data_IF_678579870237
#
_entry.id   IF_678579870237
#
_cell.length_a   1.000
_cell.length_b   1.000
_cell.length_c   1.000
_cell.angle_alpha   90.00
_cell.angle_beta   90.00
_cell.angle_gamma   90.00
#
_symmetry.space_group_name_H-M   'P 1'
#
loop_
_entity.id
_entity.type
_entity.pdbx_description
1 polymer ?
#
# COMPACT_ATOMS: atom_id res chain seq x y z
N UNK A 1 -13.37 -10.97 13.45
CA UNK A 1 -12.13 -9.34 13.32
C UNK A 1 -10.99 -9.71 13.49
N UNK A 2 -10.73 -9.86 14.75
CA UNK A 2 -8.77 -10.16 14.70
C UNK A 2 -8.66 -11.06 14.11
N UNK A 3 -9.23 -11.91 14.39
CA UNK A 3 -9.24 -13.35 13.89
C UNK A 3 -9.06 -13.49 12.39
N UNK A 4 -9.82 -12.80 11.75
CA UNK A 4 -9.76 -12.58 10.37
C UNK A 4 -8.57 -11.93 9.74
N UNK A 5 -8.06 -10.55 10.56
CA UNK A 5 -6.86 -10.07 9.88
C UNK A 5 -5.64 -11.01 10.22
N UNK A 6 -5.74 -11.86 11.54
CA UNK A 6 -4.55 -12.73 11.41
C UNK A 6 -4.43 -13.54 10.53
N UNK A 7 -5.58 -14.56 10.19
CA UNK A 7 -5.58 -15.24 8.75
C UNK A 7 -5.11 -14.68 7.61
N UNK A 8 -5.40 -13.81 7.33
CA UNK A 8 -5.10 -12.61 6.10
C UNK A 8 -4.01 -12.31 6.09
N UNK A 9 -2.61 -11.93 7.39
CA UNK A 9 -1.72 -11.97 7.59
C UNK A 9 -0.42 -13.01 7.43
N UNK A 10 -1.43 -14.50 7.91
CA UNK A 10 -0.94 -15.72 7.78
C UNK A 10 -0.26 -15.96 6.51
N UNK A 11 -1.54 -16.23 5.61
CA UNK A 11 -1.38 -16.85 4.38
C UNK A 11 -0.83 -15.50 3.86
N UNK A 12 -1.16 -14.37 3.30
CA UNK A 12 0.11 -13.84 2.92
C UNK A 12 1.82 -13.42 3.29
N UNK A 13 1.82 -14.03 4.42
CA UNK A 13 2.75 -14.16 5.52
C UNK A 13 4.18 -15.39 4.68
N UNK A 14 3.32 -16.54 4.24
CA UNK A 14 3.36 -17.42 3.12
C UNK A 14 3.87 -17.27 1.92
N UNK A 15 2.93 -16.65 1.26
CA UNK A 15 2.78 -16.36 0.09
C UNK A 15 3.81 -15.31 -0.50
N UNK A 16 4.91 -15.82 -1.76
CA UNK A 16 5.61 -15.00 -2.32
C UNK A 16 6.75 -14.38 -1.35
N UNK A 17 6.79 -15.01 0.11
CA UNK A 17 8.24 -14.66 0.85
C UNK A 17 9.12 -14.27 0.36
N UNK A 18 10.10 -14.52 -0.29
CA UNK A 18 11.10 -14.59 -1.13
C UNK A 18 11.19 -13.44 -1.49
N UNK A 19 10.50 -13.58 -2.88
CA UNK A 19 10.18 -12.23 -3.48
C UNK A 19 10.11 -11.22 -2.79
N UNK A 20 9.07 -11.03 -1.62
CA UNK A 20 8.93 -9.73 -0.66
C UNK A 20 10.28 -9.43 0.05
N UNK A 21 10.71 -10.66 0.58
CA UNK A 21 12.40 -10.26 1.42
C UNK A 21 12.94 -9.72 0.42
N UNK A 22 13.45 -10.20 -0.60
CA UNK A 22 14.25 -9.64 -1.38
C UNK A 22 13.97 -7.69 -1.78
N UNK A 23 12.18 -7.99 -2.05
CA UNK A 23 12.26 -6.19 -2.40
C UNK A 23 11.73 -5.48 -1.16
N UNK A 24 11.94 -5.98 -0.03
CA UNK A 24 11.64 -5.02 1.49
C UNK A 24 13.47 -4.44 1.58
N UNK A 25 14.39 -5.60 1.31
CA UNK A 25 15.82 -5.74 1.30
C UNK A 25 16.21 -4.05 0.71
N UNK A 26 15.60 -4.13 -0.70
CA UNK A 26 15.60 -3.05 -1.53
C UNK A 26 15.60 -1.41 -0.99
N UNK A 27 14.09 -1.52 -0.62
CA UNK A 27 13.20 -0.59 -0.04
C UNK A 27 14.12 0.05 1.17
N UNK A 28 14.53 -0.61 2.12
CA UNK A 28 15.30 -0.40 3.55
C UNK A 28 16.86 0.33 2.95
N UNK A 29 17.26 -0.04 1.87
CA UNK A 29 18.67 0.10 1.00
C UNK A 29 17.98 1.85 0.80
N UNK A 30 17.38 1.79 0.18
CA UNK A 30 16.52 2.63 -0.82
C UNK A 30 15.94 4.02 0.31
N UNK A 31 15.84 4.00 1.77
CA UNK A 31 15.64 4.86 2.70
C UNK A 31 16.68 4.99 3.38
N UNK A 32 17.65 4.32 3.68
CA UNK A 32 18.94 4.72 4.41
C UNK A 32 19.82 5.97 4.06
N UNK A 33 19.59 5.70 2.37
CA UNK A 33 20.58 6.78 1.99
C UNK A 33 19.82 8.17 1.47
N UNK A 34 20.22 8.97 1.36
CA UNK A 34 19.85 10.43 0.65
C UNK A 34 19.20 10.19 -0.94
N UNK A 35 18.33 10.46 -1.44
CA UNK A 35 17.40 10.24 -2.14
C UNK A 35 16.57 11.50 -2.58
N UNK A 36 16.56 12.50 -1.92
CA UNK A 36 15.94 13.79 -2.05
C UNK A 36 16.42 14.50 -2.09
N UNK A 37 17.03 15.97 -3.43
CA UNK A 37 17.17 16.82 -3.44
C UNK A 37 16.28 18.00 -3.71
N UNK A 38 14.35 17.74 -3.35
CA UNK A 38 13.42 18.67 -3.64
C UNK A 38 13.68 19.86 -2.87
N UNK A 39 13.29 20.97 -3.21
CA UNK A 39 13.85 22.73 -2.56
C UNK A 39 13.18 22.32 -1.16
N UNK A 40 12.00 21.58 -0.85
CA UNK A 40 11.68 21.29 0.61
C UNK A 40 11.59 20.52 1.18
N UNK A 41 12.23 19.21 1.06
CA UNK A 41 12.42 18.03 1.74
C UNK A 41 11.34 17.70 3.07
N UNK A 42 10.77 16.90 2.99
CA UNK A 42 10.42 16.28 4.97
C UNK A 42 11.93 15.52 5.28
N UNK A 43 12.10 15.47 6.85
CA UNK A 43 12.94 15.46 7.27
C UNK A 43 13.79 13.95 6.66
N UNK A 44 12.37 12.75 6.27
CA UNK A 44 12.82 11.62 5.76
C UNK A 44 12.60 11.74 4.00
N UNK A 45 12.45 12.61 3.63
CA UNK A 45 12.77 12.73 2.28
C UNK A 45 11.74 12.40 1.58
N UNK A 46 10.86 13.13 0.08
CA UNK A 46 9.32 13.33 -0.74
C UNK A 46 9.20 11.90 -1.22
N UNK A 47 8.00 11.56 -0.36
CA UNK A 47 7.39 10.49 -0.72
C UNK A 47 6.94 10.09 -2.79
N UNK A 48 7.58 10.47 -3.14
CA UNK A 48 7.47 10.57 -5.21
C UNK A 48 9.13 10.26 -4.93
N UNK A 49 10.08 10.83 -4.38
CA UNK A 49 11.14 10.40 -4.67
C UNK A 49 11.60 9.30 -4.43
N UNK A 50 11.30 8.94 -2.53
CA UNK A 50 11.11 7.58 -2.69
C UNK A 50 10.90 6.85 -3.13
N UNK A 51 9.79 6.35 -3.78
CA UNK A 51 9.01 5.75 -5.07
C UNK A 51 9.73 5.70 -6.33
N UNK A 52 10.25 6.47 -6.68
CA UNK A 52 11.25 6.82 -8.57
C UNK A 52 12.57 5.69 -7.83
N UNK A 53 13.15 6.01 -6.68
CA UNK A 53 14.14 5.44 -6.26
C UNK A 53 13.75 3.69 -6.20
N UNK A 54 12.64 3.52 -5.67
CA UNK A 54 12.84 2.29 -4.88
C UNK A 54 12.04 1.50 -6.44
N UNK A 55 11.73 1.97 -7.43
CA UNK A 55 11.42 1.54 -8.60
C UNK A 55 12.67 1.51 -9.59
N UNK A 56 13.79 2.15 -9.45
CA UNK A 56 15.03 2.48 -10.31
C UNK A 56 15.38 1.20 -9.31
N UNK A 57 15.89 1.39 -8.24
CA UNK A 57 16.61 0.42 -7.66
C UNK A 57 16.12 -1.57 -7.96
N UNK A 58 14.78 -1.77 -8.33
CA UNK A 58 14.00 -2.55 -8.49
C UNK A 58 14.51 -3.49 -9.78
N UNK A 59 14.44 -2.19 -11.10
CA UNK A 59 14.93 -2.48 -11.98
C UNK A 59 16.12 -2.65 -12.50
N UNK A 60 17.15 -2.19 -11.45
CA UNK A 60 18.68 -2.48 -11.47
C UNK A 60 18.74 -4.02 -10.61
N UNK A 61 18.08 -4.08 -9.86
CA UNK A 61 18.41 -5.76 -9.48
C UNK A 61 17.31 -6.85 -10.51
N UNK A 62 16.38 -6.77 -11.78
CA UNK A 62 16.49 -6.91 -12.83
C UNK A 62 14.65 -7.67 -12.35
N UNK A 63 14.31 -6.59 -11.65
CA UNK A 63 13.02 -7.24 -11.40
C UNK A 63 12.12 -6.07 -12.55
N UNK A 64 11.35 -6.67 -13.01
CA UNK A 64 10.38 -5.74 -14.04
C UNK A 64 9.36 -4.86 -13.13
N UNK A 65 9.39 -3.56 -12.79
CA UNK A 65 9.20 -2.57 -11.47
C UNK A 65 8.80 -1.46 -12.23
N UNK A 66 7.57 -1.28 -12.07
CA UNK A 66 6.92 0.23 -12.50
C UNK A 66 6.28 1.30 -11.75
N UNK A 67 6.12 2.37 -11.84
CA UNK A 67 5.63 3.45 -11.12
C UNK A 67 3.67 3.24 -11.41
N UNK A 68 3.09 3.03 -11.06
CA UNK A 68 1.57 3.06 -11.12
C UNK A 68 0.25 4.06 -10.70
N UNK A 69 -0.42 4.55 -11.04
CA UNK A 69 -1.51 6.18 -10.82
C UNK A 69 -2.64 5.69 -11.03
N UNK A 70 -2.97 5.01 -9.61
CA UNK A 70 -5.04 4.93 -9.38
C UNK A 70 -5.41 6.50 -10.36
N UNK A 71 -6.16 6.81 -10.53
CA UNK A 71 -7.27 7.59 -10.99
C UNK A 71 -8.58 7.54 -10.99
N UNK A 72 -9.14 8.38 -9.97
CA UNK A 72 -11.01 7.91 -10.04
C UNK A 72 -11.14 9.02 -10.43
N UNK A 73 -12.70 9.70 -11.10
CA UNK A 73 -12.94 10.40 -11.01
C UNK A 73 -14.07 11.66 -9.85
N UNK A 74 -14.30 12.54 -9.96
CA UNK A 74 -15.02 12.81 -8.77
C UNK A 74 -16.95 12.52 -9.26
N UNK A 75 -17.28 12.20 -8.23
CA UNK A 75 -18.52 11.58 -8.07
C UNK A 75 -19.34 12.13 -7.14
N UNK A 76 -20.58 11.64 -6.74
CA UNK A 76 -21.66 12.29 -5.93
C UNK A 76 -21.25 12.14 -4.21
N UNK A 77 -19.92 11.10 -4.48
CA UNK A 77 -19.77 10.57 -3.25
C UNK A 77 -18.72 10.43 -2.82
N UNK A 78 -17.74 10.45 -3.84
CA UNK A 78 -15.97 11.04 -3.63
C UNK A 78 -15.42 11.85 -4.47
N UNK A 79 -14.69 13.41 -3.75
CA UNK A 79 -13.91 13.76 -4.50
C UNK A 79 -12.91 12.82 -5.61
N UNK A 80 -12.89 13.67 -6.83
CA UNK A 80 -11.42 12.95 -7.79
C UNK A 80 -10.63 13.20 -7.01
N UNK A 81 -9.50 11.91 -7.49
CA UNK A 81 -7.94 12.48 -6.70
C UNK A 81 -7.48 11.09 -7.40
N UNK A 82 -5.78 11.25 -6.94
CA UNK A 82 -4.89 10.22 -7.41
C UNK A 82 -3.98 9.17 -6.45
N UNK A 83 -3.62 8.60 -6.75
CA UNK A 83 -2.62 7.70 -5.58
C UNK A 83 -1.61 6.67 -6.39
N UNK A 84 -0.04 7.33 -6.02
CA UNK A 84 0.36 6.23 -6.71
C UNK A 84 1.38 5.36 -6.03
N UNK A 85 1.70 4.34 -6.35
CA UNK A 85 2.03 3.53 -5.99
C UNK A 85 3.09 2.39 -7.35
N UNK A 86 3.73 1.21 -6.80
CA UNK A 86 4.68 0.08 -7.58
C UNK A 86 3.82 -0.50 -7.92
N UNK A 87 4.45 -1.44 -8.99
CA UNK A 87 4.10 -2.61 -9.60
C UNK A 87 5.25 -3.31 -9.68
N UNK A 88 5.58 -4.73 -9.30
CA UNK A 88 6.39 -5.71 -10.08
C UNK A 88 6.07 -6.81 -10.70
N UNK A 89 6.26 -7.05 -12.02
CA UNK A 89 5.57 -8.16 -12.55
C UNK A 89 6.22 -9.21 -12.08
N UNK A 90 6.08 -10.22 -11.32
CA UNK A 90 6.77 -11.64 -11.17
C UNK A 90 5.87 -13.09 -10.70
N UNK A 91 6.94 -13.77 -10.81
CA UNK A 91 6.37 -15.45 -10.75
C UNK A 91 6.19 -16.19 -9.14
N UNK A 92 5.08 -16.21 -8.76
CA UNK A 92 5.07 -17.16 -7.76
C UNK A 92 5.54 -18.35 -7.60
N UNK A 93 6.20 -18.91 -6.73
CA UNK A 93 6.43 -19.87 -6.44
C UNK A 93 5.71 -21.12 -6.86
N UNK A 94 5.89 -22.00 -7.83
CA UNK A 94 5.30 -22.60 -8.40
C UNK A 94 4.27 -22.24 -9.42
N UNK A 95 4.72 -21.29 -10.09
CA UNK A 95 3.47 -20.35 -11.15
C UNK A 95 4.52 -20.27 -12.34
N UNK A 96 4.15 -20.57 -13.46
CA UNK A 96 5.00 -20.02 -14.63
C UNK A 96 4.54 -18.79 -15.07
N UNK A 97 3.01 -18.33 -14.42
CA UNK A 97 2.59 -16.96 -14.46
C UNK A 97 3.28 -16.25 -13.98
N UNK A 98 3.55 -14.91 -14.35
CA UNK A 98 3.77 -13.83 -13.96
C UNK A 98 2.08 -13.14 -13.69
N UNK A 99 2.51 -12.63 -12.54
CA UNK A 99 1.37 -11.67 -11.64
C UNK A 99 1.64 -10.32 -11.25
N UNK A 100 0.66 -9.42 -11.24
CA UNK A 100 1.46 -7.83 -10.36
C UNK A 100 1.66 -8.25 -9.00
N UNK A 101 2.49 -7.97 -8.25
CA UNK A 101 2.69 -7.35 -7.18
C UNK A 101 2.03 -6.27 -6.62
N UNK A 102 1.87 -5.48 -5.94
CA UNK A 102 1.10 -4.48 -5.47
C UNK A 102 2.63 -4.34 -4.32
N UNK A 103 3.66 -2.63 -4.42
CA UNK A 103 4.16 -2.42 -3.23
C UNK A 103 3.41 -0.47 -2.98
N UNK A 104 3.06 -0.71 -1.97
CA UNK A 104 2.60 0.35 -0.76
C UNK A 104 3.54 0.67 0.29
N UNK A 105 4.29 1.85 -0.22
CA UNK A 105 5.52 2.31 0.64
C UNK A 105 4.97 2.49 2.12
N UNK A 106 4.12 3.07 2.95
CA UNK A 106 3.30 3.67 3.44
C UNK A 106 2.08 2.78 3.61
N UNK A 107 1.78 1.83 3.76
CA UNK A 107 0.91 0.83 3.92
C UNK A 107 0.22 1.12 5.39
N UNK A 108 0.73 0.99 6.53
CA UNK A 108 0.23 1.11 7.44
C UNK A 108 -0.25 2.74 8.14
N UNK A 109 0.18 3.48 7.35
CA UNK A 109 -0.33 5.19 7.42
C UNK A 109 -1.23 5.34 6.95
N UNK A 110 -1.94 4.37 6.03
CA UNK A 110 -2.77 4.50 5.18
C UNK A 110 -4.50 4.27 5.92
N UNK A 111 -3.92 3.83 7.18
CA UNK A 111 -4.93 3.28 8.52
C UNK A 111 -5.25 4.09 9.63
N UNK A 112 -3.89 5.12 10.12
CA UNK A 112 -3.40 5.73 11.42
C UNK A 112 -4.93 6.74 11.51
N UNK A 113 -5.64 6.50 12.67
CA UNK A 113 -6.75 7.45 12.90
C UNK A 113 -6.41 8.00 14.27
N UNK A 114 -6.35 9.16 14.70
CA UNK A 114 -5.80 9.89 15.58
C UNK A 114 -6.60 9.76 17.04
N UNK A 115 -8.01 9.46 17.00
CA UNK A 115 -8.99 9.45 17.66
C UNK A 115 -9.63 7.86 17.69
N UNK A 116 -8.55 6.83 16.97
CA UNK A 116 -9.55 5.77 17.50
C UNK A 116 -9.52 5.04 18.67
N UNK A 117 -10.43 3.73 18.85
CA UNK A 117 -10.13 3.45 20.08
C UNK A 117 -8.91 1.87 20.00
N UNK A 118 -8.61 1.47 21.13
CA UNK A 118 -7.36 1.07 21.44
C UNK A 118 -7.28 -0.11 20.56
N UNK A 119 -8.74 -1.05 20.59
CA UNK A 119 -9.11 -2.15 19.76
C UNK A 119 -8.51 -2.29 18.31
N UNK A 120 -8.99 -0.68 17.55
CA UNK A 120 -8.24 -0.52 16.73
C UNK A 120 -6.83 -0.33 16.18
N UNK A 121 -6.14 0.26 17.15
CA UNK A 121 -4.91 0.53 17.04
C UNK A 121 -3.91 -0.07 17.46
N UNK A 122 -4.41 -1.56 17.65
CA UNK A 122 -3.68 -2.71 18.05
C UNK A 122 -3.72 -3.36 16.79
N UNK A 123 -4.93 -3.20 15.76
CA UNK A 123 -4.89 -3.93 14.59
C UNK A 123 -4.39 -2.95 13.34
N UNK A 124 -3.83 -2.15 13.71
CA UNK A 124 -2.93 -1.16 12.32
C UNK A 124 -1.98 -1.48 13.13
N UNK A 125 -1.43 -1.72 14.31
CA UNK A 125 0.54 -1.90 14.69
C UNK A 125 0.55 -3.47 14.15
N UNK A 126 -0.51 -4.39 13.79
CA UNK A 126 -0.21 -5.43 13.47
C UNK A 126 -0.32 -5.79 11.41
N UNK A 127 -0.58 -4.39 11.31
CA UNK A 127 -0.09 -4.32 9.81
C UNK A 127 1.31 -4.15 9.15
N UNK A 128 1.74 -4.56 7.97
CA UNK A 128 3.15 -4.31 7.49
C UNK A 128 3.23 -2.70 7.28
N UNK A 129 4.68 -2.24 7.60
CA UNK A 129 4.66 -0.77 7.44
C UNK A 129 4.63 -0.34 5.85
N UNK A 130 5.40 -1.69 5.25
CA UNK A 130 5.34 -1.66 3.73
C UNK A 130 4.35 -2.75 3.31
N UNK A 131 3.54 -2.72 2.34
CA UNK A 131 2.94 -4.12 1.37
C UNK A 131 3.35 -4.09 0.65
N UNK A 132 3.87 -5.52 0.30
CA UNK A 132 4.66 -6.34 -0.98
C UNK A 132 3.85 -7.55 -1.02
N UNK A 133 2.98 -7.35 -2.17
CA UNK A 133 1.87 -8.73 -2.17
C UNK A 133 0.65 -8.47 -3.54
N UNK A 134 0.19 -9.73 -3.62
CA UNK A 134 -0.51 -9.49 -4.64
C UNK A 134 -2.11 -8.52 -3.73
N UNK A 135 -2.80 -7.87 -5.08
CA UNK A 135 -3.82 -7.20 -4.94
C UNK A 135 -5.05 -7.96 -3.89
N UNK A 136 -5.58 -9.27 -4.00
CA UNK A 136 -6.03 -9.85 -3.35
C UNK A 136 -6.18 -10.01 -1.81
N UNK A 137 -5.04 -9.63 -1.70
CA UNK A 137 -4.44 -9.93 0.13
C UNK A 137 -4.70 -8.44 0.61
N UNK A 138 -4.64 -7.41 -0.18
CA UNK A 138 -4.64 -5.83 0.24
C UNK A 138 -5.56 -5.60 0.31
N UNK A 139 -6.81 -5.75 -0.48
CA UNK A 139 -8.02 -5.54 -0.74
C UNK A 139 -8.79 -6.27 0.23
N UNK A 140 -8.48 -7.97 0.84
CA UNK A 140 -8.56 -8.22 1.82
C UNK A 140 -8.60 -7.93 3.31
N UNK A 141 -6.99 -7.30 3.84
CA UNK A 141 -6.67 -6.48 5.15
C UNK A 141 -7.06 -5.36 4.53
N UNK A 142 -7.72 -4.17 3.31
CA UNK A 142 -8.68 -3.35 3.58
C UNK A 142 -9.66 -3.38 3.95
N UNK A 143 -10.29 -4.62 3.71
CA UNK A 143 -11.86 -4.31 3.89
C UNK A 143 -12.04 -4.66 5.53
N UNK A 144 -10.72 -5.71 6.01
CA UNK A 144 -11.26 -5.92 7.32
C UNK A 144 -10.69 -5.05 8.41
N UNK A 145 -9.94 -3.71 7.81
CA UNK A 145 -9.42 -2.61 8.14
C UNK A 145 -10.40 -1.17 8.10
N UNK A 146 -10.80 -1.24 7.06
CA UNK A 146 -12.31 -0.30 7.05
C UNK A 146 -13.57 -0.76 8.10
N UNK A 147 -13.50 -2.28 8.12
CA UNK A 147 -14.74 -2.30 9.12
C UNK A 147 -14.81 -2.68 10.37
N UNK A 148 -13.16 -2.46 10.70
CA UNK A 148 -12.90 -1.97 12.29
C UNK A 148 -12.91 -0.32 12.15
N UNK A 149 -12.26 0.29 11.77
CA UNK A 149 -12.08 1.79 11.54
C UNK A 149 -14.25 2.03 11.71
N UNK A 150 -14.76 1.52 11.06
CA UNK A 150 -16.32 1.95 10.90
C UNK A 150 -16.61 1.57 12.20
N UNK A 151 -16.30 0.75 13.06
CA UNK A 151 -16.86 -0.01 14.55
C UNK A 151 -16.54 0.91 15.63
N UNK A 152 -14.77 1.31 15.25
CA UNK A 152 -14.11 1.79 16.29
C UNK A 152 -14.50 3.86 16.15
N UNK A 153 -15.14 4.14 15.09
CA UNK A 153 -15.66 5.40 14.74
C UNK A 153 -16.87 5.70 15.76
N UNK A 154 -17.99 4.50 15.24
CA UNK A 154 -19.35 4.37 15.92
C UNK A 154 -19.11 4.43 17.57
N UNK A 155 -18.19 3.36 18.01
CA UNK A 155 -17.96 3.58 19.46
C UNK A 155 -17.30 5.03 19.77
N UNK A 156 -16.65 5.96 19.62
CA UNK A 156 -16.11 6.85 19.64
C UNK A 156 -17.18 8.40 19.38
N UNK A 157 -18.11 7.68 19.05
CA UNK A 157 -19.20 8.79 18.57
C UNK A 157 -18.82 9.53 17.25
N UNK A 158 -17.80 9.57 16.90
CA UNK A 158 -17.15 10.21 15.46
C UNK A 158 -17.76 9.69 14.02
N UNK A 159 -17.62 11.04 13.04
CA UNK A 159 -18.65 10.34 11.88
C UNK A 159 -17.09 9.85 10.95
N UNK A 160 -17.08 8.81 10.81
CA UNK A 160 -16.30 8.06 9.44
C UNK A 160 -16.30 8.62 8.30
N UNK A 161 -15.44 9.82 7.64
CA UNK A 161 -14.93 10.89 6.09
C UNK A 161 -14.93 9.55 5.09
N UNK A 162 -15.28 9.92 4.13
CA UNK A 162 -15.42 9.32 3.02
C UNK A 162 -14.08 8.42 2.46
N UNK A 163 -13.14 9.43 3.00
CA UNK A 163 -11.60 8.51 2.00
C UNK A 163 -11.21 7.49 2.97
N UNK A 164 -11.97 7.05 4.02
CA UNK A 164 -11.43 5.76 4.96
C UNK A 164 -12.50 4.66 4.82
N UNK A 165 -13.69 4.99 3.86
CA UNK A 165 -14.38 3.70 3.37
C UNK A 165 -13.96 2.94 2.38
N UNK A 166 -15.01 1.35 2.65
CA UNK A 166 -13.92 0.41 1.68
C UNK A 166 -14.00 0.97 0.16
N UNK A 167 -14.74 1.20 -0.15
CA UNK A 167 -15.12 1.69 -1.89
C UNK A 167 -14.04 2.47 -1.89
N UNK A 168 -13.76 4.00 -1.39
CA UNK A 168 -12.95 4.71 -1.59
C UNK A 168 -10.93 3.65 -1.51
N UNK A 169 -11.42 3.58 -0.51
CA UNK A 169 -9.76 3.16 -0.19
C UNK A 169 -9.42 2.10 -1.39
N UNK A 170 -10.12 1.01 -1.57
CA UNK A 170 -9.67 0.43 -2.96
C UNK A 170 -9.02 0.69 -3.95
N UNK A 171 -9.94 2.09 -3.80
CA UNK A 171 -9.93 2.65 -5.60
C UNK A 171 -7.80 3.24 -5.63
N UNK A 172 -7.80 3.18 -4.33
CA UNK A 172 -5.81 3.53 -4.61
C UNK A 172 -5.43 2.28 -5.27
N UNK A 173 -5.82 1.30 -5.27
CA UNK A 173 -5.06 0.02 -5.91
C UNK A 173 -6.09 -0.81 -6.56
N UNK A 174 -6.89 -0.19 -7.45
CA UNK A 174 -7.37 -0.74 -8.43
C UNK A 174 -6.68 -0.13 -9.79
N UNK A 175 -6.39 -1.13 -10.14
CA UNK A 175 -5.53 -0.90 -11.76
C UNK A 175 -5.93 -0.08 -12.77
N UNK A 176 -4.95 1.41 -12.76
CA UNK A 176 -4.85 2.10 -14.12
C UNK A 176 -4.07 1.51 -15.28
N UNK A 177 -4.35 0.48 -16.39
CA UNK A 177 -3.70 0.44 -17.07
C UNK A 177 -3.30 1.45 -17.85
N UNK A 178 -2.79 2.80 -17.42
CA UNK A 178 -1.79 3.48 -18.30
C UNK A 178 -0.25 3.44 -17.69
N UNK A 179 0.74 3.12 -18.29
CA UNK A 179 1.81 3.82 -18.20
C UNK A 179 1.91 5.05 -18.46
N UNK A 180 2.81 5.93 -17.40
CA UNK A 180 3.30 7.53 -17.61
C UNK A 180 3.98 7.07 -18.89
N UNK A 181 3.08 8.07 -19.91
CA UNK A 181 4.17 8.45 -21.02
C UNK A 181 5.31 9.50 -20.14
N UNK A 182 6.36 8.85 -20.15
CA UNK A 182 7.97 9.98 -20.53
C UNK A 182 7.36 10.99 -21.63
N UNK A 183 6.86 12.14 -21.50
CA UNK A 183 7.04 13.42 -22.24
C UNK A 183 8.64 13.63 -21.80
#
# INVERSE_FOLDING_TARGET
MPFELEEILERYALTGSKLRQEICGIIEVARETDFCSCTKPSIDGCSNCLRKRVTNMLCDSGLNASLCVSKWKHTRKYLGGTHEYIEVIASTQGKKKQIPFVIELEFRDQFEIAKACDQYSKLVEQLPKCYVGKADYLNAMVGVMCDAAKRSMKEKNLHMGPWRKRSFMQMKWSNSSEPRSTE
#
